data_IF_081165239870
#
_entry.id   IF_081165239870
#
_cell.length_a   1.000
_cell.length_b   1.000
_cell.length_c   1.000
_cell.angle_alpha   90.00
_cell.angle_beta   90.00
_cell.angle_gamma   90.00
#
_symmetry.space_group_name_H-M   'P 1'
#
loop_
_entity.id
_entity.type
_entity.pdbx_description
1 polymer ?
#
# COMPACT_ATOMS: atom_id res chain seq x y z
N UNK A 1 3.88 -63.32 -2.45
CA UNK A 1 3.24 -62.21 -2.12
C UNK A 1 4.05 -60.76 -2.32
N UNK A 2 4.11 -59.95 -3.63
CA UNK A 2 4.74 -58.83 -3.61
C UNK A 2 3.57 -58.01 -3.24
N UNK A 3 4.49 -56.56 -2.23
CA UNK A 3 3.65 -55.85 -1.42
C UNK A 3 4.43 -54.52 -2.71
N UNK A 4 3.55 -53.84 -3.88
CA UNK A 4 3.94 -52.69 -4.15
C UNK A 4 3.42 -51.60 -2.84
N UNK A 5 4.55 -50.93 -2.44
CA UNK A 5 4.37 -49.62 -1.98
C UNK A 5 4.34 -48.58 -2.98
N UNK A 6 2.85 -48.15 -3.33
CA UNK A 6 2.79 -46.82 -4.22
C UNK A 6 3.39 -45.33 -3.24
N UNK A 7 4.47 -44.90 -3.56
CA UNK A 7 5.36 -43.61 -3.35
C UNK A 7 4.50 -42.50 -3.95
N UNK A 8 3.13 -41.60 -3.19
CA UNK A 8 2.33 -40.90 -3.84
C UNK A 8 3.20 -39.52 -3.45
N UNK A 9 3.67 -38.91 -4.38
CA UNK A 9 4.88 -37.47 -3.86
C UNK A 9 3.40 -36.38 -4.52
N UNK A 10 3.19 -35.86 -3.22
CA UNK A 10 1.99 -34.80 -4.08
C UNK A 10 3.27 -33.21 -4.05
N UNK A 11 3.15 -32.71 -5.16
CA UNK A 11 3.92 -31.66 -4.96
C UNK A 11 3.33 -30.55 -4.81
N UNK A 12 3.48 -29.83 -4.08
CA UNK A 12 3.05 -28.35 -3.20
C UNK A 12 3.25 -27.50 -4.74
N UNK A 13 2.54 -27.00 -5.11
CA UNK A 13 3.28 -25.36 -6.04
C UNK A 13 3.23 -24.80 -4.99
N UNK A 14 4.48 -24.27 -4.93
CA UNK A 14 4.46 -22.83 -4.32
C UNK A 14 4.69 -21.44 -5.43
N UNK A 15 3.13 -21.47 -5.00
CA UNK A 15 2.60 -19.71 -6.04
C UNK A 15 3.89 -18.69 -4.97
N UNK A 16 4.82 -18.69 -5.97
CA UNK A 16 5.62 -17.42 -5.74
C UNK A 16 4.71 -15.96 -6.28
N UNK A 17 4.22 -15.49 -5.71
CA UNK A 17 3.48 -14.34 -5.97
C UNK A 17 4.52 -13.11 -6.16
N UNK A 18 5.09 -12.67 -7.37
CA UNK A 18 5.91 -11.83 -7.48
C UNK A 18 5.59 -10.49 -6.87
N UNK A 19 6.61 -9.66 -6.44
CA UNK A 19 6.33 -8.48 -5.75
C UNK A 19 5.42 -7.71 -6.95
N UNK A 20 4.07 -7.75 -6.99
CA UNK A 20 3.13 -6.63 -7.82
C UNK A 20 3.32 -5.26 -7.16
N UNK A 21 3.53 -4.15 -7.74
CA UNK A 21 3.45 -2.95 -6.87
C UNK A 21 1.67 -2.85 -6.41
N UNK A 22 1.50 -2.65 -5.19
CA UNK A 22 0.78 -2.48 -4.41
C UNK A 22 -0.21 -1.60 -5.32
N UNK A 23 -1.28 -2.03 -5.70
CA UNK A 23 -2.28 -1.21 -6.62
C UNK A 23 -3.25 -0.09 -5.80
N UNK A 24 -3.51 0.84 -7.17
CA UNK A 24 -3.79 2.13 -6.02
C UNK A 24 -5.61 2.03 -6.43
N UNK A 25 -5.99 1.49 -5.24
CA UNK A 25 -8.21 1.92 -5.67
C UNK A 25 -8.55 3.12 -5.83
N UNK A 26 -9.26 2.90 -7.02
CA UNK A 26 -9.98 4.00 -7.51
C UNK A 26 -11.15 4.48 -6.62
N UNK A 27 -11.17 6.02 -6.29
CA UNK A 27 -12.32 6.61 -5.77
C UNK A 27 -13.50 6.43 -7.05
N UNK A 28 -14.73 6.42 -6.58
CA UNK A 28 -16.17 6.58 -7.19
C UNK A 28 -16.06 8.26 -7.48
N UNK A 29 -15.86 9.56 -8.15
CA UNK A 29 -16.00 10.50 -7.69
C UNK A 29 -15.11 11.40 -8.16
N UNK A 30 -15.00 12.94 -7.92
CA UNK A 30 -14.11 13.94 -7.84
C UNK A 30 -12.55 13.63 -7.01
N UNK A 31 -11.32 13.52 -7.48
CA UNK A 31 -10.56 13.70 -6.96
C UNK A 31 -9.36 14.36 -6.63
N UNK A 32 -8.52 14.44 -5.81
CA UNK A 32 -7.15 15.27 -5.48
C UNK A 32 -6.42 14.69 -6.37
N UNK A 33 -5.50 15.44 -7.30
CA UNK A 33 -4.40 14.76 -8.25
C UNK A 33 -3.44 15.10 -7.17
N UNK A 34 -2.78 13.91 -7.60
CA UNK A 34 -1.47 13.07 -7.04
C UNK A 34 -1.54 13.10 -5.71
N UNK A 35 -2.36 12.74 -5.19
CA UNK A 35 -2.97 12.97 -3.31
C UNK A 35 -3.71 11.65 -3.50
N UNK A 36 -2.66 11.05 -1.97
CA UNK A 36 -3.35 9.53 -1.55
C UNK A 36 -3.30 9.60 -0.20
N UNK A 37 -4.36 8.70 0.14
CA UNK A 37 -4.37 7.96 1.11
C UNK A 37 -3.52 6.40 1.46
N UNK A 38 -2.45 6.30 2.39
CA UNK A 38 -1.67 5.26 2.06
C UNK A 38 -2.04 4.61 3.51
N UNK A 39 -2.46 3.42 3.72
CA UNK A 39 -2.40 2.76 4.74
C UNK A 39 -1.19 1.80 5.43
N UNK A 40 -0.72 1.92 6.26
CA UNK A 40 0.40 1.00 6.53
C UNK A 40 0.12 -0.93 7.16
N UNK A 41 0.48 -1.63 7.14
CA UNK A 41 0.28 -2.49 8.14
C UNK A 41 1.07 -1.96 9.27
N UNK A 42 -0.02 -2.88 10.29
CA UNK A 42 0.39 -2.74 12.20
C UNK A 42 1.64 -2.71 12.37
N UNK A 43 2.13 -3.71 12.05
CA UNK A 43 3.62 -3.79 12.70
C UNK A 43 4.66 -2.72 11.95
N UNK A 44 4.04 -2.35 11.29
CA UNK A 44 5.23 -1.16 10.63
C UNK A 44 5.50 0.49 11.54
N UNK A 45 6.98 0.89 11.56
CA UNK A 45 7.05 2.26 11.83
C UNK A 45 6.70 3.42 11.25
N UNK A 46 5.27 4.01 11.16
CA UNK A 46 4.69 5.04 10.71
C UNK A 46 5.86 5.93 10.28
N UNK A 47 6.52 6.52 11.43
CA UNK A 47 7.33 7.79 11.48
C UNK A 47 8.45 7.16 10.94
N UNK A 48 9.12 6.09 10.77
CA UNK A 48 10.41 5.42 10.02
C UNK A 48 9.81 5.38 8.49
N UNK A 49 8.52 4.86 8.10
CA UNK A 49 8.33 4.76 6.76
C UNK A 49 8.37 6.38 6.37
N UNK A 50 7.60 7.28 7.29
CA UNK A 50 7.51 8.36 6.09
C UNK A 50 9.33 9.18 6.29
N UNK A 51 10.07 8.79 7.38
CA UNK A 51 11.38 9.36 7.51
C UNK A 51 12.12 8.91 6.44
N UNK A 52 12.04 7.45 5.90
CA UNK A 52 12.94 6.69 4.59
C UNK A 52 11.87 7.51 3.56
N UNK A 53 10.90 7.67 3.00
CA UNK A 53 10.15 8.72 2.07
C UNK A 53 10.87 9.25 1.65
N UNK A 54 10.97 10.78 2.80
CA UNK A 54 11.37 11.85 2.87
C UNK A 54 12.65 11.47 2.52
N UNK A 55 13.90 11.06 2.99
CA UNK A 55 14.91 11.06 2.53
C UNK A 55 14.89 10.66 0.97
N UNK A 56 14.24 10.26 0.27
CA UNK A 56 14.24 9.71 -1.54
C UNK A 56 13.23 10.61 -1.80
N UNK A 57 12.71 11.88 -1.01
CA UNK A 57 12.12 12.93 -1.94
C UNK A 57 11.33 13.54 -1.19
N UNK A 58 12.16 15.14 -0.43
CA UNK A 58 12.63 15.81 0.24
C UNK A 58 11.22 17.13 0.20
N UNK A 59 11.31 17.11 -0.95
CA UNK A 59 10.17 18.25 -1.56
C UNK A 59 8.70 17.82 -1.11
N UNK A 60 8.57 16.33 -0.86
CA UNK A 60 7.07 16.22 -0.64
C UNK A 60 6.10 16.37 0.51
N UNK A 61 4.83 16.01 0.24
CA UNK A 61 4.15 17.29 1.01
C UNK A 61 3.54 16.11 1.57
N UNK A 62 3.86 15.67 3.27
CA UNK A 62 2.45 14.90 3.94
C UNK A 62 1.77 15.68 4.59
N UNK A 63 0.09 15.38 3.53
CA UNK A 63 -0.77 16.51 3.92
C UNK A 63 -1.53 15.47 5.54
N UNK A 64 -1.58 14.88 5.98
CA UNK A 64 -2.15 14.23 7.38
C UNK A 64 -1.57 13.16 7.61
N UNK A 65 -1.36 12.63 8.96
CA UNK A 65 -0.92 11.19 9.46
C UNK A 65 -2.49 10.91 10.15
N UNK A 66 -2.93 9.52 10.41
CA UNK A 66 -4.00 9.79 10.95
C UNK A 66 -3.80 8.46 12.22
N UNK A 67 -4.18 8.96 13.50
CA UNK A 67 -3.71 8.21 14.55
C UNK A 67 -4.11 7.66 15.04
N UNK A 68 -5.93 7.64 14.80
CA UNK A 68 -6.55 6.72 15.30
C UNK A 68 -7.41 5.95 14.75
N UNK A 69 -8.01 6.41 13.17
CA UNK A 69 -8.85 5.98 12.68
C UNK A 69 -8.26 4.78 11.78
N UNK A 70 -6.84 4.48 11.44
CA UNK A 70 -5.97 3.12 11.01
C UNK A 70 -4.94 3.87 10.60
N UNK A 71 -3.79 2.91 10.75
CA UNK A 71 -2.38 2.90 10.73
C UNK A 71 -1.74 3.28 9.49
N UNK A 72 -1.61 4.75 8.90
CA UNK A 72 -1.31 5.51 7.90
C UNK A 72 -1.09 6.90 7.89
N UNK A 73 -1.19 7.52 6.70
CA UNK A 73 -0.72 9.06 5.93
C UNK A 73 -1.59 9.41 5.13
N UNK A 74 -1.55 10.51 4.56
CA UNK A 74 -1.92 11.11 3.60
C UNK A 74 -1.30 11.95 2.74
N UNK A 75 -0.69 12.06 1.75
CA UNK A 75 0.40 12.41 0.59
C UNK A 75 0.55 12.77 -0.61
N UNK A 76 0.85 14.07 -1.10
CA UNK A 76 0.97 14.35 -2.61
C UNK A 76 2.19 13.63 -2.94
N UNK A 77 2.18 12.69 -4.04
CA UNK A 77 2.91 11.84 -4.50
C UNK A 77 3.14 11.38 -5.83
N UNK A 78 4.50 11.85 -6.45
CA UNK A 78 4.47 11.86 -7.58
C UNK A 78 5.80 11.08 -8.22
N UNK A 79 6.13 10.51 -9.24
CA UNK A 79 6.81 9.41 -9.83
C UNK A 79 7.77 8.65 -9.08
N UNK A 80 8.93 8.99 -8.56
CA UNK A 80 9.61 8.37 -7.22
C UNK A 80 9.20 8.13 -6.20
N UNK A 81 8.40 8.99 -5.45
CA UNK A 81 7.70 8.63 -4.64
C UNK A 81 6.59 7.86 -4.59
N UNK A 82 5.95 8.09 -5.38
CA UNK A 82 4.85 7.21 -6.00
C UNK A 82 5.26 5.87 -5.62
N UNK A 83 5.85 5.12 -6.76
CA UNK A 83 6.66 4.09 -6.73
C UNK A 83 7.58 3.56 -5.49
N UNK A 84 8.03 4.38 -4.85
CA UNK A 84 8.65 4.07 -3.63
C UNK A 84 7.77 3.50 -3.32
N UNK A 85 6.64 4.17 -2.57
CA UNK A 85 4.79 3.81 -1.47
C UNK A 85 4.72 2.17 -2.57
N UNK A 86 4.32 2.34 -3.70
CA UNK A 86 3.68 1.32 -4.29
C UNK A 86 4.38 -0.18 -3.89
N UNK A 87 6.38 0.17 -3.97
CA UNK A 87 6.71 -0.92 -3.85
C UNK A 87 7.28 -1.33 -2.33
N UNK A 88 6.93 -0.45 -1.50
CA UNK A 88 6.96 -0.93 -0.14
C UNK A 88 6.29 -2.47 0.40
N UNK A 89 6.91 -3.23 1.45
CA UNK A 89 6.57 -4.47 1.96
C UNK A 89 5.87 -3.41 3.21
N UNK A 90 6.10 -2.32 3.52
CA UNK A 90 5.37 -2.05 4.64
C UNK A 90 3.68 -1.15 4.49
N UNK A 91 3.31 -0.95 3.09
CA UNK A 91 2.35 -0.53 2.68
C UNK A 91 1.27 -1.66 2.81
N UNK A 92 -0.05 -1.37 3.15
CA UNK A 92 -0.60 -2.53 2.99
C UNK A 92 -1.94 -2.20 1.98
N UNK A 93 -2.49 -0.93 1.71
CA UNK A 93 -2.96 -0.76 0.64
C UNK A 93 -2.67 1.00 0.28
N UNK A 94 -3.43 1.49 -0.33
CA UNK A 94 -3.48 2.92 -0.88
C UNK A 94 -4.92 3.13 -1.98
N UNK A 95 -5.30 4.36 -1.45
CA UNK A 95 -6.20 4.87 -2.33
C UNK A 95 -6.29 6.15 -2.59
N UNK A 96 -6.76 6.19 -3.61
CA UNK A 96 -6.91 8.11 -4.25
C UNK A 96 -7.82 8.95 -3.36
N UNK A 97 -7.32 9.87 -3.12
CA UNK A 97 -7.51 10.73 -1.99
C UNK A 97 -9.06 11.68 -3.02
N UNK A 98 -10.36 10.95 -2.63
CA UNK A 98 -11.56 11.52 -3.06
C UNK A 98 -12.03 13.02 -2.56
N UNK A 99 -12.68 13.71 -3.32
CA UNK A 99 -13.15 15.49 -2.98
C UNK A 99 -14.82 14.53 -2.52
N UNK A 100 -15.13 14.91 -1.32
CA UNK A 100 -16.76 14.90 -1.12
C UNK A 100 -16.79 16.20 -0.87
N UNK A 101 -18.02 16.72 -1.77
CA UNK A 101 -18.98 17.97 -1.40
C UNK A 101 -20.33 17.70 -0.62
N UNK A 102 -19.99 18.50 0.60
CA UNK A 102 -21.25 18.88 1.80
C UNK A 102 -22.39 19.68 1.27
N UNK A 103 -23.58 19.36 0.19
CA UNK A 103 -24.70 20.22 -0.10
C UNK A 103 -25.62 20.08 1.12
N UNK A 104 -25.59 21.96 2.04
CA UNK A 104 -26.24 21.89 3.07
C UNK A 104 -27.58 22.67 2.72
N UNK A 105 -28.74 21.73 2.19
CA UNK A 105 -30.30 22.55 2.13
C UNK A 105 -30.43 23.64 3.21
#
# INVERSE_FOLDING_TARGET
MRILFLASATYALIAIAAPSHVPISKYAGPVKANSYIIKLKDDTSKHSHIAHLLSTAPELTITYQYENVFHGYAAELEGQALDFVRRSREVESIFEDGITVLDFA
#
